data_IF_943121281246
#
_entry.id   IF_943121281246
#
_cell.length_a   1.000
_cell.length_b   1.000
_cell.length_c   1.000
_cell.angle_alpha   90.00
_cell.angle_beta   90.00
_cell.angle_gamma   90.00
#
_symmetry.space_group_name_H-M   'P 1'
#
loop_
_entity.id
_entity.type
_entity.pdbx_description
1 polymer ?
#
# COMPACT_ATOMS: atom_id res chain seq x y z
N UNK A 1 -0.08 -7.29 5.37
CA UNK A 1 -2.09 -6.94 5.71
C UNK A 1 -2.16 -5.63 5.59
N UNK A 2 -3.35 -5.07 4.89
CA UNK A 2 -4.29 -3.76 4.30
C UNK A 2 -5.58 -3.57 4.21
N UNK A 3 -5.96 -2.03 4.39
CA UNK A 3 -7.44 -1.94 4.33
C UNK A 3 -8.23 -2.52 3.94
N UNK A 4 -7.75 -3.21 2.15
CA UNK A 4 -8.41 -3.79 1.75
C UNK A 4 -8.17 -4.58 0.77
N UNK A 5 -8.21 -4.49 -0.69
CA UNK A 5 -7.61 -5.50 -1.83
C UNK A 5 -6.63 -4.52 -2.37
N UNK A 6 -6.23 -3.31 -2.26
CA UNK A 6 -5.17 -2.62 -2.48
C UNK A 6 -3.78 -3.46 -2.07
N UNK A 7 -3.47 -3.75 -0.79
CA UNK A 7 -1.95 -4.47 -0.47
C UNK A 7 -1.87 -5.89 -1.36
N UNK A 8 -2.59 -6.19 -2.23
CA UNK A 8 -2.20 -6.72 -2.97
C UNK A 8 -1.35 -6.85 -3.98
N UNK A 9 -1.45 -5.25 -4.73
CA UNK A 9 -0.59 -5.03 -5.13
C UNK A 9 1.11 -5.28 -4.82
N UNK A 10 1.64 -5.06 -3.47
CA UNK A 10 2.47 -5.44 -2.40
C UNK A 10 2.71 -6.56 -2.68
N UNK A 11 1.50 -7.41 -2.73
CA UNK A 11 1.89 -9.05 -2.28
C UNK A 11 2.08 -9.74 -3.17
N UNK A 12 1.83 -9.23 -4.81
CA UNK A 12 1.97 -9.39 -5.90
C UNK A 12 3.84 -9.42 -5.79
N UNK A 13 4.12 -8.63 -6.10
CA UNK A 13 5.64 -8.28 -5.39
C UNK A 13 6.65 -8.78 -5.16
N UNK A 14 6.23 -9.17 -4.00
CA UNK A 14 6.90 -10.48 -2.71
C UNK A 14 6.91 -11.71 -3.37
N UNK A 15 5.58 -11.39 -3.81
CA UNK A 15 5.20 -13.61 -4.69
C UNK A 15 6.27 -13.44 -5.94
N UNK A 16 6.76 -12.74 -6.65
CA UNK A 16 7.07 -12.23 -8.06
C UNK A 16 8.70 -12.66 -7.61
N UNK A 17 8.97 -11.94 -6.26
CA UNK A 17 10.28 -11.69 -6.23
C UNK A 17 11.10 -12.83 -4.99
N UNK A 18 10.19 -13.34 -4.59
CA UNK A 18 10.43 -14.16 -3.27
C UNK A 18 9.54 -15.31 -2.87
N UNK A 19 8.78 -15.87 -4.29
CA UNK A 19 8.37 -16.80 -4.60
C UNK A 19 8.23 -17.77 -3.32
N UNK A 20 9.18 -18.66 -2.69
CA UNK A 20 9.39 -19.76 -2.00
C UNK A 20 9.10 -18.91 -0.62
N UNK A 21 8.40 -17.63 -0.43
CA UNK A 21 7.78 -16.81 1.09
C UNK A 21 6.49 -17.40 0.96
N UNK A 22 5.57 -17.69 1.62
CA UNK A 22 4.37 -18.43 2.09
C UNK A 22 3.61 -16.78 2.70
N UNK A 23 2.78 -16.67 1.73
CA UNK A 23 2.36 -15.33 1.93
C UNK A 23 0.79 -15.57 3.26
N UNK A 24 0.08 -14.85 3.98
CA UNK A 24 -0.58 -14.84 4.86
C UNK A 24 -1.34 -13.42 4.80
N UNK A 25 -1.79 -13.13 3.53
CA UNK A 25 -2.75 -11.88 3.33
C UNK A 25 -3.82 -11.68 4.46
N UNK A 26 -4.38 -10.49 5.04
CA UNK A 26 -5.39 -10.13 5.53
C UNK A 26 -5.88 -8.58 5.14
N UNK A 27 -7.07 -8.48 4.13
CA UNK A 27 -7.81 -7.53 4.00
C UNK A 27 -8.85 -7.22 4.53
N UNK A 28 -8.66 -5.80 5.25
CA UNK A 28 -9.76 -5.36 5.94
C UNK A 28 -10.81 -4.60 5.03
N UNK A 29 -11.75 -5.45 4.69
CA UNK A 29 -12.53 -5.12 3.53
C UNK A 29 -13.81 -4.52 4.02
N UNK A 30 -14.20 -4.90 5.22
CA UNK A 30 -15.61 -4.65 6.09
C UNK A 30 -15.37 -2.87 6.61
N UNK A 31 -14.29 -2.38 6.90
CA UNK A 31 -13.98 -1.22 7.59
C UNK A 31 -13.54 -0.41 6.46
N UNK A 32 -12.91 -0.87 5.26
CA UNK A 32 -12.15 0.26 3.88
C UNK A 32 -13.49 1.25 3.85
N UNK A 33 -12.99 2.49 3.49
CA UNK A 33 -11.50 3.12 3.88
C UNK A 33 -11.04 3.38 4.98
N UNK A 34 -9.77 3.46 5.06
CA UNK A 34 -8.84 4.00 6.31
C UNK A 34 -8.79 5.34 6.01
N UNK A 35 -8.82 5.90 4.79
CA UNK A 35 -8.19 7.49 4.99
C UNK A 35 -9.14 8.61 5.72
N UNK A 36 -10.50 8.16 6.07
CA UNK A 36 -11.01 8.81 6.35
C UNK A 36 -11.22 8.70 8.08
N UNK A 37 -10.58 7.76 8.88
CA UNK A 37 -10.39 7.21 9.82
C UNK A 37 -9.36 8.24 10.37
N UNK A 38 -9.95 8.66 12.11
CA UNK A 38 -8.85 8.47 12.96
C UNK A 38 -7.60 7.96 13.50
N UNK A 39 -6.63 8.17 13.71
CA UNK A 39 -5.36 7.57 14.24
C UNK A 39 -5.60 6.54 14.89
N UNK A 40 -6.46 6.60 16.05
CA UNK A 40 -7.45 5.25 17.13
C UNK A 40 -7.40 4.40 16.25
N UNK A 41 -8.91 4.90 15.80
CA UNK A 41 -9.42 3.88 14.73
C UNK A 41 -8.27 3.18 13.86
N UNK A 42 -7.53 3.78 13.05
CA UNK A 42 -6.92 2.42 12.12
C UNK A 42 -5.44 1.99 12.98
N UNK A 43 -5.03 2.52 14.18
CA UNK A 43 -4.43 1.76 15.25
C UNK A 43 -5.05 0.10 15.84
N UNK A 44 -6.24 0.57 16.42
CA UNK A 44 -6.78 -0.11 16.45
C UNK A 44 -7.64 -1.41 15.99
N UNK A 45 -7.85 -0.89 14.25
CA UNK A 45 -8.19 -2.01 13.31
C UNK A 45 -6.72 -2.69 13.14
N UNK A 46 -5.87 -2.53 12.87
CA UNK A 46 -4.40 -2.76 12.78
C UNK A 46 -4.06 -3.69 13.65
N UNK A 47 -4.39 -3.80 15.17
CA UNK A 47 -4.10 -4.53 16.15
C UNK A 47 -4.86 -5.55 16.04
N UNK A 48 -5.77 -5.37 15.32
CA UNK A 48 -6.76 -7.02 15.74
C UNK A 48 -5.94 -7.66 14.26
N UNK A 49 -5.79 -7.37 13.67
CA UNK A 49 -5.26 -7.78 11.97
C UNK A 49 -3.67 -8.19 12.25
N UNK A 50 -2.80 -7.46 13.39
CA UNK A 50 -1.99 -7.83 13.39
C UNK A 50 -1.88 -9.29 14.61
N UNK A 51 -2.83 -9.23 15.68
CA UNK A 51 -3.08 -10.40 16.84
C UNK A 51 -3.52 -11.94 15.34
N UNK A 52 -4.23 -11.60 14.38
CA UNK A 52 -4.98 -12.73 13.67
C UNK A 52 -3.50 -12.90 13.16
N UNK A 53 -2.35 -11.87 12.29
CA UNK A 53 -1.32 -12.79 11.72
C UNK A 53 -0.33 -13.54 12.64
N UNK A 54 -0.24 -12.74 14.36
CA UNK A 54 0.61 -13.37 15.12
C UNK A 54 0.20 -15.36 15.20
N UNK A 55 -1.05 -15.55 15.73
CA UNK A 55 -1.53 -16.57 15.29
C UNK A 55 -1.69 -17.58 14.45
N UNK A 56 -1.62 -16.79 13.23
CA UNK A 56 -1.39 -17.80 11.96
C UNK A 56 0.14 -18.07 11.63
N UNK A 57 0.99 -17.89 12.52
CA UNK A 57 3.06 -18.34 13.07
C UNK A 57 3.60 -17.35 11.92
N UNK A 58 3.57 -16.43 11.79
CA UNK A 58 4.31 -15.63 10.15
C UNK A 58 5.59 -14.89 11.42
N UNK A 59 6.57 -14.86 10.30
CA UNK A 59 8.04 -14.92 10.74
C UNK A 59 8.16 -13.33 10.59
N UNK A 60 7.34 -12.44 10.17
CA UNK A 60 7.08 -11.22 9.50
C UNK A 60 6.05 -10.36 9.14
N UNK A 61 5.66 -8.98 9.67
CA UNK A 61 4.39 -8.41 9.28
C UNK A 61 4.86 -7.27 8.50
N UNK A 62 4.50 -7.36 6.99
CA UNK A 62 4.60 -6.17 6.19
C UNK A 62 2.98 -5.46 6.39
N UNK A 63 2.74 -4.22 6.24
CA UNK A 63 1.86 -3.59 6.98
C UNK A 63 1.90 -2.98 4.82
N UNK A 64 1.10 -3.57 4.45
CA UNK A 64 0.65 -3.30 2.60
C UNK A 64 0.40 -1.75 2.54
N UNK A 65 -0.08 -1.37 3.57
CA UNK A 65 -1.08 0.22 3.23
C UNK A 65 -0.19 1.35 3.72
N UNK A 66 -0.37 2.37 2.87
CA UNK A 66 0.02 3.27 3.45
C UNK A 66 -0.31 3.90 4.60
N UNK A 67 -1.85 4.10 4.65
CA UNK A 67 -2.80 4.73 5.51
C UNK A 67 -2.55 4.02 7.11
N UNK A 68 -1.79 2.76 7.48
CA UNK A 68 -2.14 1.90 8.32
C UNK A 68 -0.33 2.43 8.54
N UNK A 69 0.42 2.06 7.84
CA UNK A 69 2.18 2.36 8.04
C UNK A 69 2.45 3.93 8.25
N UNK A 70 1.35 4.65 8.44
CA UNK A 70 2.00 6.48 8.58
C UNK A 70 0.88 6.74 9.86
N UNK A 71 0.01 6.08 10.32
CA UNK A 71 -0.78 6.51 11.05
C UNK A 71 -1.07 5.82 13.16
N UNK A 72 0.23 4.41 12.59
CA UNK A 72 -0.33 3.74 13.84
C UNK A 72 1.04 4.49 14.59
N UNK A 73 1.16 4.46 15.72
CA UNK A 73 1.61 4.86 16.86
C UNK A 73 3.50 3.45 16.51
N UNK A 74 4.60 4.50 17.14
CA UNK A 74 6.05 3.33 17.79
C UNK A 74 5.79 2.44 18.14
N UNK A 75 5.14 2.48 18.86
CA UNK A 75 4.68 1.02 19.89
C UNK A 75 4.27 -0.18 18.75
N UNK A 76 3.26 0.28 18.08
CA UNK A 76 2.53 -0.92 17.40
C UNK A 76 4.43 -1.53 16.61
N UNK A 77 4.95 -1.38 15.90
CA UNK A 77 6.11 -1.74 15.38
C UNK A 77 7.08 -2.58 16.73
N UNK A 78 6.45 -2.48 18.16
CA UNK A 78 6.82 -3.55 18.79
C UNK A 78 6.54 -4.93 19.28
N UNK A 79 6.49 -5.93 18.58
CA UNK A 79 6.32 -7.15 18.46
C UNK A 79 7.51 -7.97 18.67
N UNK A 80 6.83 -9.59 18.76
CA UNK A 80 7.49 -11.10 18.57
C UNK A 80 8.13 -10.87 17.64
N UNK A 81 7.34 -10.66 16.25
CA UNK A 81 8.42 -10.64 14.76
C UNK A 81 8.49 -9.47 14.48
N UNK A 82 9.29 -9.26 13.82
CA UNK A 82 9.42 -7.86 12.77
C UNK A 82 8.26 -7.39 12.23
N UNK A 83 8.28 -5.95 12.05
CA UNK A 83 6.72 -5.41 11.57
C UNK A 83 7.68 -4.43 10.55
N UNK A 84 7.09 -4.27 9.64
CA UNK A 84 7.30 -3.49 8.55
C UNK A 84 6.43 -2.87 7.89
N UNK A 85 6.65 -1.41 7.57
CA UNK A 85 5.45 -0.83 6.90
C UNK A 85 6.04 -0.30 5.78
N UNK A 86 4.95 0.65 4.74
CA UNK A 86 5.30 1.22 3.48
C UNK A 86 6.61 1.70 3.51
N UNK A 87 7.02 1.93 2.34
CA UNK A 87 8.69 2.34 2.63
C UNK A 87 8.37 3.75 2.11
N UNK A 88 9.11 4.48 2.97
CA UNK A 88 9.25 6.51 2.09
C UNK A 88 11.01 6.36 1.79
N UNK A 89 11.74 5.22 2.14
CA UNK A 89 13.07 5.21 1.16
C UNK A 89 12.63 4.64 -0.19
N UNK A 90 11.84 5.76 -0.76
CA UNK A 90 11.87 5.69 -2.39
C UNK A 90 12.69 6.39 -3.37
N UNK A 91 13.71 5.67 -4.19
CA UNK A 91 14.44 6.05 -4.86
C UNK A 91 13.64 6.73 -6.33
N UNK A 92 13.50 8.32 -5.83
CA UNK A 92 13.55 9.08 -7.64
C UNK A 92 14.86 9.69 -8.04
N UNK A 93 14.45 9.13 -9.71
CA UNK A 93 15.55 9.84 -10.39
C UNK A 93 16.17 11.65 -9.84
N UNK A 94 17.57 11.63 -9.93
CA UNK A 94 18.55 12.24 -9.35
C UNK A 94 18.11 13.78 -9.71
N UNK A 95 17.28 14.27 -11.23
CA UNK A 95 16.79 15.11 -12.12
C UNK A 95 15.98 15.76 -11.01
N UNK A 96 15.08 15.22 -10.48
CA UNK A 96 13.41 15.69 -9.98
C UNK A 96 13.87 16.89 -9.35
N UNK A 97 12.88 17.43 -9.87
CA UNK A 97 12.98 19.22 -8.79
C UNK A 97 11.24 19.39 -7.86
N UNK A 98 10.46 18.92 -8.55
CA UNK A 98 8.53 18.93 -8.25
C UNK A 98 8.22 17.34 -8.05
N UNK A 99 8.23 16.74 -6.74
CA UNK A 99 7.81 15.82 -6.37
C UNK A 99 6.17 15.53 -6.02
N UNK A 100 5.54 15.06 -6.68
CA UNK A 100 3.66 14.79 -5.92
C UNK A 100 4.04 13.84 -5.41
N UNK A 101 3.24 13.48 -4.01
CA UNK A 101 2.84 12.51 -3.40
C UNK A 101 1.39 12.53 -3.58
N UNK A 102 0.52 11.64 -4.05
CA UNK A 102 -0.25 11.51 -4.10
C UNK A 102 -0.64 10.20 -3.89
N UNK A 103 -1.97 10.30 -2.36
CA UNK A 103 -2.09 9.83 -1.28
C UNK A 103 -3.25 9.75 -0.63
N UNK A 104 -4.04 9.02 0.44
CA UNK A 104 -5.46 9.06 1.35
C UNK A 104 -5.47 10.96 2.14
N UNK A 105 -6.14 11.16 2.71
CA UNK A 105 -6.10 12.01 2.93
C UNK A 105 -4.77 12.19 4.61
N UNK A 106 -5.69 10.53 4.98
CA UNK A 106 -5.15 10.61 6.55
C UNK A 106 -3.25 9.64 6.27
N UNK A 107 -2.83 9.66 5.04
CA UNK A 107 -1.74 9.39 4.88
C UNK A 107 -0.89 10.82 4.64
N UNK A 108 -1.79 12.07 3.71
CA UNK A 108 -1.18 13.44 3.50
C UNK A 108 -0.94 13.53 4.89
N UNK A 109 -2.35 14.00 6.05
CA UNK A 109 -1.89 14.47 7.00
C UNK A 109 -0.82 13.95 8.41
N UNK A 110 -0.50 12.92 8.00
CA UNK A 110 0.52 12.65 8.81
C UNK A 110 1.95 13.28 8.54
N UNK A 111 2.03 13.80 7.17
CA UNK A 111 3.18 14.44 6.50
C UNK A 111 4.73 13.12 6.38
N UNK A 112 5.03 12.27 6.16
CA UNK A 112 5.40 10.95 6.85
C UNK A 112 6.30 11.03 5.60
N UNK A 113 5.96 10.84 4.47
CA UNK A 113 6.40 11.29 2.66
C UNK A 113 7.08 12.31 2.89
N UNK A 114 6.55 13.89 2.81
CA UNK A 114 6.76 14.99 2.70
C UNK A 114 8.03 14.60 3.55
N UNK A 115 8.05 14.86 4.99
CA UNK A 115 9.34 14.97 5.79
C UNK A 115 10.59 14.36 5.16
N UNK A 116 10.60 12.88 4.96
CA UNK A 116 11.56 12.18 4.57
C UNK A 116 12.31 12.10 2.98
N UNK A 117 11.20 12.83 2.17
CA UNK A 117 11.72 13.41 0.76
C UNK A 117 12.86 14.12 1.13
N UNK A 118 11.84 15.47 1.76
CA UNK A 118 12.84 16.61 2.36
C UNK A 118 13.94 16.86 3.40
N UNK A 119 14.04 15.99 3.91
CA UNK A 119 15.04 15.78 4.64
C UNK A 119 16.38 15.26 4.28
N UNK A 120 16.11 14.00 3.08
CA UNK A 120 17.02 13.37 2.05
C UNK A 120 17.78 14.99 0.95
N UNK A 121 16.97 15.93 0.18
CA UNK A 121 16.53 16.48 -0.33
C UNK A 121 16.14 17.75 -0.14
N UNK A 122 16.52 18.62 0.57
CA UNK A 122 16.16 19.88 1.25
C UNK A 122 15.52 20.77 -0.76
N UNK A 123 16.55 20.81 -1.88
CA UNK A 123 15.86 21.79 -2.97
C UNK A 123 14.52 21.00 -3.36
N UNK A 124 13.98 20.10 -2.62
CA UNK A 124 12.98 19.25 -3.53
C UNK A 124 11.39 19.87 -3.15
N UNK A 125 10.53 20.42 -4.37
CA UNK A 125 9.69 20.93 -4.06
C UNK A 125 8.98 19.60 -4.03
N UNK A 126 8.29 19.34 -2.53
CA UNK A 126 7.28 17.94 -2.44
C UNK A 126 5.96 19.23 -2.17
N UNK A 127 5.07 18.29 -3.18
CA UNK A 127 3.76 18.57 -3.23
C UNK A 127 2.71 17.42 -2.73
N UNK A 128 2.27 17.98 -1.65
CA UNK A 128 1.13 16.45 -1.41
C UNK A 128 -0.59 16.90 -1.74
N UNK A 129 -0.64 15.95 -2.48
CA UNK A 129 -2.42 15.90 -3.32
C UNK A 129 -3.06 14.77 -2.84
N UNK A 130 -3.66 14.98 -1.72
CA UNK A 130 -4.86 13.77 -1.13
C UNK A 130 -5.67 13.62 -2.55
N UNK A 131 -6.07 12.36 -2.44
CA UNK A 131 -7.16 12.00 -3.49
C UNK A 131 -8.10 11.07 -2.68
N UNK A 132 -9.51 11.80 -1.82
CA UNK A 132 -9.86 10.98 -1.07
C UNK A 132 -10.82 9.72 -0.98
N UNK A 133 -11.55 10.00 -2.75
CA UNK A 133 -12.74 9.27 -3.20
C UNK A 133 -12.00 7.63 -4.00
N UNK A 134 -10.71 8.39 -4.62
CA UNK A 134 -9.89 7.23 -5.41
C UNK A 134 -9.85 5.65 -4.98
N UNK A 135 -9.65 5.38 -3.40
CA UNK A 135 -9.42 4.31 -2.90
C UNK A 135 -10.41 3.39 -3.07
N UNK A 136 -11.83 4.31 -2.67
CA UNK A 136 -13.35 3.80 -2.63
C UNK A 136 -13.80 3.32 -3.73
N UNK A 137 -13.46 4.03 -4.87
CA UNK A 137 -13.77 3.39 -6.15
C UNK A 137 -13.53 2.75 -6.77
N UNK A 138 -11.74 2.69 -6.63
CA UNK A 138 -11.01 1.38 -6.84
C UNK A 138 -11.26 0.36 -6.05
N UNK A 139 -11.37 -0.06 -4.72
CA UNK A 139 -12.59 -0.79 -4.18
C UNK A 139 -13.52 -1.77 -4.51
N UNK A 140 -14.54 -0.82 -5.11
CA UNK A 140 -15.38 -1.15 -5.49
C UNK A 140 -16.21 -1.67 -6.94
N UNK A 141 -14.88 -1.47 -7.60
CA UNK A 141 -14.85 -1.74 -8.81
C UNK A 141 -15.21 -0.51 -9.63
N UNK A 142 -15.12 0.68 -9.34
CA UNK A 142 -15.06 2.24 -10.65
C UNK A 142 -14.39 1.65 -12.05
N UNK A 143 -14.99 2.65 -13.02
CA UNK A 143 -15.15 2.41 -14.54
C UNK A 143 -13.47 3.00 -14.56
N UNK A 144 -12.58 3.56 -15.41
CA UNK A 144 -11.94 3.73 -15.76
C UNK A 144 -11.91 5.43 -15.88
N UNK A 145 -13.29 5.78 -16.37
CA UNK A 145 -13.49 7.66 -16.47
C UNK A 145 -13.67 7.64 -15.10
N UNK A 146 -14.82 6.99 -14.35
CA UNK A 146 -14.86 8.00 -12.81
C UNK A 146 -13.41 7.96 -11.71
N UNK A 147 -12.57 7.16 -12.33
CA UNK A 147 -11.06 7.32 -11.69
C UNK A 147 -10.20 8.49 -12.26
N UNK A 148 -10.59 8.51 -13.68
CA UNK A 148 -9.98 9.71 -14.24
C UNK A 148 -9.99 10.90 -13.82
N UNK A 149 -11.93 11.45 -13.98
CA UNK A 149 -12.04 12.76 -13.25
C UNK A 149 -12.14 12.80 -11.52
N UNK A 150 -12.01 11.71 -10.93
CA UNK A 150 -11.66 12.08 -9.44
C UNK A 150 -10.16 12.44 -9.33
N UNK A 151 -9.12 11.33 -10.44
CA UNK A 151 -8.03 12.21 -10.58
C UNK A 151 -7.43 13.77 -10.89
N UNK A 152 -8.42 13.77 -12.19
CA UNK A 152 -8.47 15.31 -12.85
C UNK A 152 -8.99 16.44 -11.83
N UNK A 153 -10.12 16.04 -11.01
CA UNK A 153 -10.59 17.03 -9.95
C UNK A 153 -9.12 17.75 -8.87
N UNK A 154 -8.73 16.27 -8.40
CA UNK A 154 -7.59 16.44 -7.17
C UNK A 154 -6.30 17.18 -7.93
N UNK A 155 -5.75 17.08 -9.13
CA UNK A 155 -4.75 17.61 -9.93
C UNK A 155 -5.25 18.99 -10.15
N UNK A 156 -6.35 19.12 -10.65
CA UNK A 156 -6.80 20.73 -10.77
C UNK A 156 -6.94 21.57 -9.42
N UNK A 157 -7.77 20.91 -8.60
CA UNK A 157 -7.46 21.66 -6.72
C UNK A 157 -6.18 22.01 -6.36
N UNK A 158 -4.84 21.18 -6.56
CA UNK A 158 -3.86 20.94 -6.26
C UNK A 158 -2.83 21.79 -7.16
N UNK A 159 -3.33 22.11 -8.53
CA UNK A 159 -2.45 22.93 -9.81
C UNK A 159 -1.64 21.90 -9.88
N UNK A 160 -1.16 20.44 -10.16
CA UNK A 160 -0.12 19.33 -9.87
C UNK A 160 0.03 19.18 -11.06
N UNK A 161 0.16 20.08 -12.20
CA UNK A 161 0.56 19.30 -13.77
C UNK A 161 1.67 20.12 -14.02
N UNK A 162 2.68 20.71 -13.26
CA UNK A 162 3.95 20.90 -13.42
C UNK A 162 4.76 20.16 -12.27
N UNK A 163 4.45 18.62 -12.02
CA UNK A 163 5.31 18.00 -11.10
C UNK A 163 6.06 16.72 -11.96
N UNK A 164 7.35 16.54 -11.85
CA UNK A 164 7.87 15.77 -12.87
C UNK A 164 8.22 14.35 -12.33
N UNK A 165 8.04 14.38 -11.46
CA UNK A 165 7.74 12.58 -10.90
C UNK A 165 6.65 12.53 -9.89
N UNK A 166 5.53 11.39 -9.59
CA UNK A 166 5.07 11.37 -8.48
C UNK A 166 5.18 9.87 -8.03
N UNK A 167 4.77 9.94 -6.54
CA UNK A 167 4.45 8.83 -5.62
C UNK A 167 3.22 8.41 -5.92
N UNK A 168 3.03 7.07 -5.89
CA UNK A 168 1.20 6.21 -5.66
C UNK A 168 1.39 5.96 -4.02
N UNK A 169 1.41 7.04 -2.74
CA UNK A 169 1.24 6.66 -1.70
C UNK A 169 -0.55 6.26 -1.17
N UNK A 170 -0.77 5.34 -1.89
CA UNK A 170 -1.86 4.33 -2.08
C UNK A 170 -2.05 3.28 -2.60
N UNK A 171 -1.84 1.84 -2.16
CA UNK A 171 -1.68 0.74 -2.71
C UNK A 171 -3.10 0.25 -3.88
N UNK A 172 -4.02 1.00 -3.70
CA UNK A 172 -5.42 0.88 -4.82
C UNK A 172 -4.99 1.91 -5.69
N UNK A 173 -3.71 2.78 -5.67
CA UNK A 173 -3.49 4.03 -7.13
C UNK A 173 -2.52 2.99 -8.22
N UNK A 174 -1.89 2.24 -7.94
CA UNK A 174 -1.33 1.11 -8.74
C UNK A 174 -2.28 0.32 -9.77
N UNK A 175 -3.14 -0.09 -9.63
CA UNK A 175 -4.86 -0.66 -9.64
C UNK A 175 -4.93 0.07 -10.87
N UNK A 176 -4.60 1.25 -11.22
CA UNK A 176 -5.80 2.33 -11.83
C UNK A 176 -4.13 3.25 -12.65
N UNK A 177 -3.24 2.79 -12.15
CA UNK A 177 -1.97 3.64 -12.86
C UNK A 177 -2.46 4.54 -14.31
N UNK A 178 -3.17 3.53 -15.35
CA UNK A 178 -3.34 4.39 -16.70
C UNK A 178 -4.00 5.27 -16.76
N UNK A 179 -4.70 5.38 -15.60
CA UNK A 179 -6.09 6.82 -15.40
C UNK A 179 -4.89 7.89 -15.03
N UNK A 180 -4.03 7.54 -14.20
CA UNK A 180 -2.65 9.22 -13.76
C UNK A 180 -2.27 9.39 -14.86
N UNK A 181 -1.81 8.29 -15.78
CA UNK A 181 -1.09 8.72 -17.02
C UNK A 181 -1.64 9.12 -17.76
N UNK A 182 -2.81 8.85 -18.09
CA UNK A 182 -3.65 10.12 -19.11
C UNK A 182 -3.99 11.32 -19.07
N UNK A 183 -4.41 11.33 -17.53
CA UNK A 183 -4.25 12.74 -16.83
C UNK A 183 -2.86 14.03 -16.77
N UNK A 184 -1.68 12.94 -16.84
CA UNK A 184 -0.79 13.59 -16.25
C UNK A 184 0.54 13.29 -17.30
N UNK A 185 0.14 12.92 -18.55
CA UNK A 185 1.61 11.56 -19.39
C UNK A 185 2.51 12.33 -19.41
N UNK A 186 2.77 13.38 -18.89
CA UNK A 186 4.54 14.00 -19.01
C UNK A 186 5.20 13.22 -17.15
N UNK A 187 4.32 13.11 -16.21
CA UNK A 187 4.69 12.49 -15.46
C UNK A 187 4.80 10.77 -15.07
N UNK A 188 6.02 10.90 -14.29
CA UNK A 188 6.88 9.72 -13.94
C UNK A 188 6.15 8.97 -12.70
N UNK A 189 5.46 7.92 -12.52
CA UNK A 189 4.70 7.31 -11.28
C UNK A 189 5.61 6.30 -10.61
N UNK A 190 5.68 6.44 -9.46
CA UNK A 190 6.37 5.37 -8.87
C UNK A 190 5.47 4.63 -7.48
N UNK A 191 5.36 3.41 -7.84
CA UNK A 191 4.66 2.37 -6.85
C UNK A 191 5.87 2.14 -5.59
N UNK A 192 5.72 2.89 -4.51
CA UNK A 192 6.52 2.35 -3.01
C UNK A 192 6.29 0.62 -3.27
N UNK A 193 5.75 -0.07 -3.58
CA UNK A 193 5.74 -1.31 -3.46
C UNK A 193 6.96 -2.08 -3.43
N UNK A 194 7.71 -1.98 -4.35
CA UNK A 194 8.92 -2.87 -5.14
C UNK A 194 10.32 -2.41 -3.87
N UNK A 195 10.10 -1.14 -3.48
CA UNK A 195 11.41 -0.32 -1.86
C UNK A 195 10.51 -1.39 -0.60
N UNK A 196 9.19 -1.35 -0.58
CA UNK A 196 8.77 -1.87 0.46
C UNK A 196 9.02 -3.33 1.04
N UNK A 197 9.06 -4.17 -0.06
CA UNK A 197 9.29 -5.72 -0.45
C UNK A 197 10.98 -5.56 -0.22
N UNK A 198 12.03 -4.96 -0.82
CA UNK A 198 13.38 -5.21 -0.97
C UNK A 198 13.54 -5.07 0.47
N UNK A 199 12.85 -3.82 1.44
CA UNK A 199 13.48 -3.30 2.70
C UNK A 199 13.07 -4.66 3.48
N UNK A 200 11.82 -5.31 3.85
CA UNK A 200 11.47 -6.20 4.22
C UNK A 200 12.24 -7.25 4.38
N UNK A 201 12.71 -8.16 3.27
CA UNK A 201 13.34 -8.86 2.55
C UNK A 201 14.60 -8.88 3.05
N UNK A 202 15.13 -7.52 2.98
CA UNK A 202 16.32 -7.46 3.55
C UNK A 202 16.85 -7.80 4.84
N UNK A 203 15.50 -7.27 5.57
CA UNK A 203 15.74 -7.26 7.09
C UNK A 203 15.78 -9.24 7.40
N UNK A 204 14.91 -9.84 6.56
CA UNK A 204 14.97 -11.18 7.01
C UNK A 204 16.29 -12.21 6.29
N UNK A 205 17.14 -11.30 5.27
CA UNK A 205 18.12 -12.51 5.11
C UNK A 205 19.08 -11.50 6.02
N UNK A 206 19.17 -10.53 6.61
CA UNK A 206 19.91 -10.41 7.79
C UNK A 206 19.44 -10.99 8.83
N UNK A 207 18.51 -11.68 8.58
CA UNK A 207 18.10 -12.74 10.49
C UNK A 207 18.04 -14.54 9.99
N UNK A 208 18.93 -14.28 8.88
CA UNK A 208 18.67 -15.72 7.88
C UNK A 208 17.14 -16.88 8.30
N UNK A 209 16.37 -15.62 8.03
CA UNK A 209 15.03 -16.39 7.83
C UNK A 209 14.29 -16.64 6.58
N UNK A 210 15.16 -16.52 5.11
CA UNK A 210 14.46 -17.24 3.94
C UNK A 210 13.83 -18.20 4.19
N UNK A 211 12.81 -18.33 3.76
CA UNK A 211 11.84 -20.15 3.40
C UNK A 211 12.76 -20.71 2.02
N UNK A 212 13.50 -21.49 2.11
CA UNK A 212 13.75 -22.89 1.42
C UNK A 212 13.28 -23.47 0.37
N UNK A 213 11.78 -23.45 0.76
CA UNK A 213 11.03 -24.54 0.56
C UNK A 213 9.50 -23.45 0.12
N UNK A 214 8.47 -23.42 -0.94
CA UNK A 214 7.53 -22.67 -1.00
C UNK A 214 6.77 -23.13 -0.26
N UNK A 215 5.60 -22.50 0.54
CA UNK A 215 4.47 -23.09 1.19
C UNK A 215 2.88 -22.22 0.42
N UNK A 216 2.05 -22.75 0.44
CA UNK A 216 0.63 -22.33 0.62
C UNK A 216 0.43 -20.93 0.91
N UNK A 217 -0.08 -20.16 0.20
CA UNK A 217 -0.40 -18.90 -0.14
C UNK A 217 -1.90 -18.92 0.94
N UNK A 218 -2.56 -18.02 1.71
CA UNK A 218 -3.25 -17.91 2.41
C UNK A 218 -4.42 -16.45 2.20
N UNK A 219 -5.42 -16.24 1.78
CA UNK A 219 -6.07 -15.31 0.90
C UNK A 219 -7.20 -14.19 2.29
N UNK A 220 -7.20 -13.90 3.27
CA UNK A 220 -8.47 -13.72 4.27
C UNK A 220 -8.98 -12.37 4.18
N UNK A 221 -10.29 -12.34 4.05
CA UNK A 221 -11.11 -10.90 4.11
C UNK A 221 -12.12 -10.32 4.89
N UNK A 222 -12.58 -9.45 5.19
CA UNK A 222 -13.67 -9.31 6.46
C UNK A 222 -14.96 -9.39 6.17
N UNK A 223 -14.95 -8.96 4.97
CA UNK A 223 -16.03 -8.51 4.11
C UNK A 223 -15.94 -8.97 2.55
N UNK A 224 -16.82 -9.52 1.67
CA UNK A 224 -17.06 -9.70 0.44
C UNK A 224 -16.32 -10.20 -0.72
N UNK A 225 -15.41 -11.36 -0.15
CA UNK A 225 -14.18 -12.13 -0.50
C UNK A 225 -14.56 -12.47 -1.72
N UNK A 226 -15.56 -12.46 -2.56
CA UNK A 226 -16.18 -12.73 -3.64
C UNK A 226 -15.61 -11.78 -4.87
N UNK A 227 -15.67 -10.56 -4.44
CA UNK A 227 -14.65 -9.38 -5.42
C UNK A 227 -13.48 -9.29 -5.32
N UNK A 228 -12.72 -10.26 -4.07
CA UNK A 228 -11.28 -10.06 -3.95
C UNK A 228 -10.97 -11.52 -4.82
N UNK A 229 -11.66 -12.22 -4.81
CA UNK A 229 -11.52 -14.01 -5.75
C UNK A 229 -10.42 -13.58 -6.87
N UNK A 230 -11.05 -12.81 -7.87
CA UNK A 230 -10.89 -12.79 -8.97
C UNK A 230 -9.32 -12.18 -8.91
N UNK A 231 -8.92 -11.38 -8.49
CA UNK A 231 -8.05 -10.51 -8.54
C UNK A 231 -6.77 -11.53 -8.13
N UNK A 232 -7.07 -12.24 -6.74
CA UNK A 232 -6.20 -13.21 -5.84
C UNK A 232 -5.63 -14.26 -7.32
N UNK A 233 -6.92 -14.49 -8.10
CA UNK A 233 -6.93 -15.55 -8.63
C UNK A 233 -5.82 -15.35 -9.87
N UNK A 234 -6.16 -14.14 -10.20
CA UNK A 234 -5.19 -13.36 -11.15
C UNK A 234 -3.73 -13.12 -11.10
N UNK A 235 -3.47 -12.73 -9.56
CA UNK A 235 -2.01 -13.08 -9.34
C UNK A 235 -1.31 -13.75 -8.95
N UNK A 236 -2.17 -15.05 -8.21
CA UNK A 236 -1.79 -15.97 -7.17
C UNK A 236 -1.93 -17.53 -7.88
N UNK A 237 -2.57 -17.16 -8.99
CA UNK A 237 -3.24 -18.95 -9.29
C UNK A 237 -4.22 -19.27 -8.97
N UNK A 238 -5.05 -19.92 -9.85
CA UNK A 238 -6.25 -20.81 -9.66
C UNK A 238 -6.71 -21.46 -8.06
N UNK A 239 -5.16 -21.91 -7.44
CA UNK A 239 -4.88 -22.80 -6.48
C UNK A 239 -5.02 -22.03 -5.22
N UNK A 240 -5.16 -20.40 -5.26
CA UNK A 240 -4.84 -19.51 -4.04
C UNK A 240 -6.16 -19.90 -3.20
N UNK A 241 -6.06 -19.79 -2.09
CA UNK A 241 -6.86 -20.31 -0.74
C UNK A 241 -7.56 -18.81 -0.36
N UNK A 242 -9.13 -18.18 -0.90
CA UNK A 242 -9.29 -17.45 -0.30
C UNK A 242 -10.72 -17.59 0.65
N UNK A 243 -10.42 -17.13 1.59
CA UNK A 243 -11.20 -17.25 2.78
C UNK A 243 -12.13 -16.00 3.55
N UNK A 244 -13.20 -16.01 3.91
CA UNK A 244 -14.08 -14.48 4.93
C UNK A 244 -13.64 -14.95 6.27
N UNK A 245 -13.32 -14.17 7.05
CA UNK A 245 -13.08 -14.05 8.40
C UNK A 245 -14.10 -12.63 9.04
N UNK A 246 -13.65 -13.13 10.35
CA UNK A 246 -14.27 -11.64 10.81
C UNK A 246 -13.16 -11.53 12.26
N UNK A 247 -13.05 -10.09 12.24
CA UNK A 247 -12.10 -9.41 13.30
C UNK A 247 -12.83 -8.71 14.96
#
# INVERSE_FOLDING_TARGET
>A
MDSGIGGLTVARVLHEKYWKERIVFIGDTARNPYGERTAEEIEGFAEEMKEFLLAKNVKMILIACNTISFNVSKAYYDASVPIVGMSSDIPIPGDTKKLGIFATAATIRSHCHKKQFEEKNPELEVVEIPIEKLAKAVEYGASKEECKKIITEAVNSYKAYDIDVAVLGCTHYPLVESSFREVLPQVRFIDPAESTVMNAMGIMKGKECLSEKQGQNEFFFTKDKEKSVDLVKKIFGKEAAVKDIVL
#
